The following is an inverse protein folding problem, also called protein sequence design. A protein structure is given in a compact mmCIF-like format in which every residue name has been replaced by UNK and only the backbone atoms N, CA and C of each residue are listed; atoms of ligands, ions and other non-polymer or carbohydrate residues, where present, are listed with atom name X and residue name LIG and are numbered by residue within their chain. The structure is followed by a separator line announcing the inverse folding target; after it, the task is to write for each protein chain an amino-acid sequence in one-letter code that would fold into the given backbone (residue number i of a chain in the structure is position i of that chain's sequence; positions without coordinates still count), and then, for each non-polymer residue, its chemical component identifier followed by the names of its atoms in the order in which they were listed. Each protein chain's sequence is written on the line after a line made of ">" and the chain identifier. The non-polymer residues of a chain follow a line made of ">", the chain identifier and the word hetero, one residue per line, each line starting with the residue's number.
data_IF_464291350438
#
_entry.id   IF_464291350438
#
_cell.length_a   1.000
_cell.length_b   1.000
_cell.length_c   1.000
_cell.angle_alpha   90.00
_cell.angle_beta   90.00
_cell.angle_gamma   90.00
#
_symmetry.space_group_name_H-M   'P 1'
#
loop_
_entity.id
_entity.type
_entity.pdbx_description
1 polymer ?
#
# COMPACT_ATOMS: atom_id res chain seq x y z
N UNK A 1 -15.58 16.36 -11.04
CA UNK A 1 -14.07 16.90 -10.78
C UNK A 1 -13.11 15.69 -10.51
N UNK A 2 -11.74 15.41 -10.80
CA UNK A 2 -10.86 14.74 -10.71
C UNK A 2 -10.39 15.08 -9.49
N UNK A 3 -10.07 13.58 -8.44
CA UNK A 3 -9.52 13.98 -7.34
C UNK A 3 -7.97 13.69 -7.19
N UNK A 4 -6.93 15.18 -6.41
CA UNK A 4 -5.62 15.28 -6.63
C UNK A 4 -5.58 14.56 -5.50
N UNK A 5 -4.51 13.38 -5.37
CA UNK A 5 -3.17 12.53 -4.36
C UNK A 5 -2.15 12.82 -4.38
N UNK A 6 -1.28 12.78 -3.44
CA UNK A 6 -0.10 13.13 -3.26
C UNK A 6 0.20 11.72 -2.77
N UNK A 7 1.66 11.34 -3.37
CA UNK A 7 2.09 10.00 -3.36
C UNK A 7 3.75 10.29 -2.76
N UNK A 8 3.80 10.03 -1.58
CA UNK A 8 5.39 10.27 -1.49
C UNK A 8 5.97 8.50 -1.22
N UNK A 9 7.14 8.57 -2.01
CA UNK A 9 8.02 7.37 -1.89
C UNK A 9 8.86 7.12 -1.35
N UNK A 10 9.31 5.45 -0.65
CA UNK A 10 10.46 5.14 0.45
C UNK A 10 11.30 6.34 0.05
N UNK A 11 12.32 6.69 -1.22
CA UNK A 11 12.99 7.77 -1.59
C UNK A 11 12.75 9.40 -0.91
N UNK A 12 11.58 9.10 -0.08
CA UNK A 12 11.24 10.68 0.07
C UNK A 12 10.80 11.61 -1.12
N UNK A 13 10.80 10.97 -2.19
CA UNK A 13 10.24 11.62 -3.72
C UNK A 13 8.88 12.07 -3.20
N UNK A 14 7.91 13.16 -3.81
CA UNK A 14 6.63 13.31 -3.67
C UNK A 14 5.71 13.30 -5.16
N UNK A 15 5.02 12.42 -5.51
CA UNK A 15 4.16 12.78 -6.99
C UNK A 15 2.75 13.12 -6.53
N UNK A 16 2.18 14.39 -7.54
CA UNK A 16 0.89 14.27 -7.13
C UNK A 16 0.22 13.61 -9.12
N UNK A 17 -0.74 13.05 -8.14
CA UNK A 17 -1.99 12.26 -9.35
C UNK A 17 -2.66 12.65 -9.28
N UNK A 18 -3.86 13.09 -10.68
CA UNK A 18 -5.16 13.11 -10.67
C UNK A 18 -5.61 11.49 -11.25
N UNK A 19 -7.22 11.28 -10.47
CA UNK A 19 -7.40 10.35 -10.90
C UNK A 19 -9.02 10.54 -10.54
N UNK A 20 -9.64 9.69 -10.93
CA UNK A 20 -11.36 9.56 -10.60
C UNK A 20 -11.79 9.06 -9.28
N UNK A 21 -12.50 10.49 -8.83
CA UNK A 21 -12.51 9.99 -6.83
C UNK A 21 -13.45 8.65 -7.27
N UNK A 22 -13.24 7.68 -5.74
CA UNK A 22 -13.89 6.50 -6.17
C UNK A 22 -12.85 5.34 -6.69
N UNK A 23 -12.31 6.06 -7.25
CA UNK A 23 -11.32 4.91 -8.14
C UNK A 23 -10.40 4.33 -7.12
N UNK A 24 -10.23 2.69 -7.26
CA UNK A 24 -9.01 1.98 -6.67
C UNK A 24 -7.67 2.49 -6.42
N UNK A 25 -7.26 2.40 -5.04
CA UNK A 25 -6.17 3.55 -5.20
C UNK A 25 -4.61 2.46 -5.73
N UNK A 26 -5.02 1.02 -5.47
CA UNK A 26 -3.75 0.18 -5.85
C UNK A 26 -3.85 0.86 -7.20
N UNK A 27 -4.99 0.76 -8.04
CA UNK A 27 -4.63 0.82 -9.48
C UNK A 27 -4.42 1.65 -10.00
N UNK A 28 -4.90 3.04 -9.29
CA UNK A 28 -3.93 4.12 -9.83
C UNK A 28 -2.84 4.57 -9.39
N UNK A 29 -1.83 4.17 -8.46
CA UNK A 29 -0.48 3.73 -8.31
C UNK A 29 0.16 3.04 -9.47
N UNK A 30 -0.49 1.83 -9.53
CA UNK A 30 0.00 0.86 -11.00
C UNK A 30 0.00 1.43 -12.10
N UNK A 31 -1.14 2.16 -12.51
CA UNK A 31 -1.18 2.98 -14.20
C UNK A 31 -0.01 4.50 -13.64
N UNK A 32 0.08 5.15 -12.50
CA UNK A 32 1.26 6.09 -12.52
C UNK A 32 2.57 5.40 -12.33
N UNK A 33 2.78 3.99 -12.43
CA UNK A 33 4.50 2.95 -12.08
C UNK A 33 4.83 3.77 -10.68
N UNK A 34 3.89 4.08 -9.77
CA UNK A 34 4.38 4.08 -7.98
C UNK A 34 3.76 2.70 -7.11
N UNK A 35 4.03 1.85 -8.18
CA UNK A 35 3.80 0.36 -7.01
C UNK A 35 3.56 0.49 -5.89
N UNK A 36 2.53 -0.10 -4.82
CA UNK A 36 2.34 -0.42 -3.75
C UNK A 36 3.49 -1.65 -3.43
N UNK A 37 3.75 -2.87 -4.03
CA UNK A 37 4.13 -3.87 -4.18
C UNK A 37 5.54 -3.66 -4.18
N UNK A 38 6.62 -4.23 -2.90
CA UNK A 38 7.85 -4.48 -3.02
C UNK A 38 8.38 -5.83 -4.64
N UNK A 39 9.36 -5.41 -4.92
CA UNK A 39 10.21 -6.24 -5.93
C UNK A 39 9.47 -7.70 -6.17
N UNK A 40 9.60 -8.34 -5.57
CA UNK A 40 8.82 -9.55 -5.21
C UNK A 40 7.19 -9.76 -5.81
N UNK A 41 6.75 -8.67 -4.68
CA UNK A 41 4.96 -9.01 -4.89
C UNK A 41 4.37 -8.24 -6.06
N UNK A 42 5.43 -7.44 -6.86
CA UNK A 42 4.82 -7.27 -8.49
C UNK A 42 4.55 -8.26 -9.12
N UNK A 43 4.61 -9.65 -8.98
CA UNK A 43 4.52 -10.59 -9.30
C UNK A 43 3.19 -11.68 -9.10
N UNK A 44 4.13 -11.55 -7.64
CA UNK A 44 3.18 -12.53 -6.34
C UNK A 44 2.17 -11.53 -5.43
N UNK A 45 1.19 -11.32 -6.02
CA UNK A 45 0.00 -10.80 -5.22
C UNK A 45 -1.26 -11.57 -5.03
N UNK A 46 -2.63 -11.01 -4.91
CA UNK A 46 -3.71 -11.30 -4.78
C UNK A 46 -4.54 -11.24 -5.87
N UNK A 47 -4.03 -9.92 -6.64
CA UNK A 47 -4.49 -9.20 -7.76
C UNK A 47 -5.62 -7.85 -7.05
N UNK A 48 -5.41 -7.84 -5.66
CA UNK A 48 -6.63 -6.80 -5.43
C UNK A 48 -7.67 -7.27 -4.50
N UNK A 49 -7.80 -8.67 -4.31
CA UNK A 49 -8.29 -9.46 -3.43
C UNK A 49 -8.46 -9.19 -1.75
N UNK A 50 -7.56 -8.55 -1.23
CA UNK A 50 -7.57 -7.53 0.36
C UNK A 50 -6.81 -8.96 1.17
N UNK A 51 -6.24 -10.12 0.25
CA UNK A 51 -5.66 -11.59 1.30
C UNK A 51 -4.52 -11.43 1.70
N UNK A 52 -3.58 -10.23 0.59
CA UNK A 52 -1.91 -11.13 0.27
C UNK A 52 -1.34 -10.10 1.24
N UNK A 53 -1.98 -8.97 2.10
CA UNK A 53 -1.16 -7.73 3.05
C UNK A 53 0.40 -6.94 2.04
N UNK A 54 0.47 -7.25 0.46
CA UNK A 54 1.66 -6.83 -0.27
C UNK A 54 1.69 -5.67 -1.07
N UNK A 55 -0.01 -5.09 -0.72
CA UNK A 55 -0.25 -3.51 -1.52
C UNK A 55 -0.69 -3.11 0.27
N UNK A 56 0.02 -2.94 0.95
CA UNK A 56 0.14 -1.93 2.05
C UNK A 56 0.54 -0.66 2.00
N UNK A 57 -0.17 0.53 2.28
CA UNK A 57 0.51 1.62 2.54
C UNK A 57 0.05 2.81 4.04
N UNK A 58 0.99 3.70 3.81
CA UNK A 58 0.46 4.69 4.73
C UNK A 58 -0.41 5.93 4.55
N UNK A 59 -1.35 6.00 5.41
CA UNK A 59 -2.41 7.46 5.16
C UNK A 59 -1.76 8.54 6.10
N UNK A 60 -1.26 9.33 5.71
CA UNK A 60 -1.17 10.93 6.25
C UNK A 60 -2.64 11.16 7.71
N UNK A 61 -3.44 11.23 6.65
CA UNK A 61 -4.84 11.62 7.45
C UNK A 61 -5.55 9.95 7.40
N UNK A 62 -5.67 9.04 8.31
CA UNK A 62 -6.33 8.31 7.24
C UNK A 62 -7.86 8.47 7.85
N UNK A 63 -8.90 7.96 6.37
CA UNK A 63 -10.39 8.41 6.69
C UNK A 63 -10.88 7.23 7.70
N UNK A 64 -12.25 6.92 8.15
CA UNK A 64 -12.40 6.36 8.97
C UNK A 64 -13.08 5.03 8.36
N UNK A 65 -12.57 3.81 9.29
CA UNK A 65 -12.43 2.56 8.60
C UNK A 65 -13.60 2.15 8.40
N UNK A 66 -13.55 1.47 7.14
CA UNK A 66 -14.81 0.80 7.09
C UNK A 66 -14.85 -0.97 6.56
N UNK A 67 -13.28 -1.24 6.67
CA UNK A 67 -13.25 -2.96 6.41
C UNK A 67 -12.19 -3.37 7.45
N UNK A 68 -12.69 -4.56 8.22
CA UNK A 68 -11.72 -5.49 9.20
C UNK A 68 -10.55 -5.19 9.56
N UNK A 69 -9.89 -4.88 8.33
CA UNK A 69 -7.97 -5.04 8.40
C UNK A 69 -7.74 -3.26 8.35
N UNK A 70 -8.93 -2.31 8.06
CA UNK A 70 -9.07 -0.51 8.53
C UNK A 70 -8.62 -0.18 10.26
N UNK A 71 -10.01 -1.23 10.64
CA UNK A 71 -9.95 -1.33 12.31
C UNK A 71 -8.31 -1.51 12.84
N UNK A 72 -8.04 -2.79 12.53
CA UNK A 72 -6.60 -3.34 12.93
C UNK A 72 -5.64 -2.21 12.71
N UNK A 73 -5.45 -1.34 11.28
CA UNK A 73 -4.44 -0.50 10.91
C UNK A 73 -4.77 0.43 11.59
N UNK A 74 -5.87 1.13 12.17
CA UNK A 74 -6.07 2.24 12.74
C UNK A 74 -5.84 2.26 14.32
N UNK A 75 -5.95 0.60 14.83
CA UNK A 75 -5.83 0.66 16.36
C UNK A 75 -4.16 0.41 16.60
N UNK A 76 -3.73 -0.42 15.57
CA UNK A 76 -2.15 -1.04 15.59
C UNK A 76 -1.32 -0.25 14.59
N UNK A 77 -1.67 0.67 13.99
CA UNK A 77 -0.99 1.31 13.19
C UNK A 77 -0.57 0.50 11.95
N UNK A 78 -1.01 -0.36 11.47
CA UNK A 78 -0.87 -1.43 10.67
C UNK A 78 -0.68 -0.31 9.06
N UNK A 79 -0.25 -0.66 7.79
CA UNK A 79 -0.69 -0.43 6.88
C UNK A 79 -2.26 -0.43 6.27
N UNK A 80 -2.51 -0.03 5.74
CA UNK A 80 -3.46 -0.34 4.52
C UNK A 80 -3.55 -0.66 3.48
N UNK A 81 -4.28 -1.67 3.11
CA UNK A 81 -4.51 -2.03 1.71
C UNK A 81 -4.94 -1.28 0.79
N UNK A 82 -3.74 -0.88 -0.22
CA UNK A 82 -4.29 0.23 -0.96
C UNK A 82 -5.41 -0.46 -2.32
N UNK A 83 -5.94 -1.74 -2.33
CA UNK A 83 -6.52 -2.41 -3.01
C UNK A 83 -7.77 -1.87 -2.85
N UNK A 84 -7.99 -1.94 -1.07
CA UNK A 84 -9.38 -2.07 -0.56
C UNK A 84 -10.05 -0.35 0.12
N UNK A 85 -8.68 0.62 -0.83
CA UNK A 85 -9.05 1.85 -0.23
C UNK A 85 -9.57 3.19 -1.82
N UNK A 86 -10.10 3.57 -1.67
CA UNK A 86 -10.63 4.48 -2.63
C UNK A 86 -10.20 5.99 -2.81
N UNK A 87 -9.86 6.46 -4.06
CA UNK A 87 -9.12 7.80 -3.84
C UNK A 87 -10.01 8.90 -3.23
N UNK A 88 -9.68 9.84 -2.71
CA UNK A 88 -10.69 11.14 -1.74
C UNK A 88 -9.80 12.09 -2.58
N UNK A 89 -10.14 13.41 -2.83
CA UNK A 89 -9.56 14.54 -3.40
C UNK A 89 -8.89 14.90 -2.04
N UNK A 90 -7.58 15.55 -2.18
CA UNK A 90 -6.38 15.76 -1.23
C UNK A 90 -6.25 14.30 -0.23
N UNK A 91 -6.45 13.38 -0.77
CA UNK A 91 -5.32 12.01 -0.01
C UNK A 91 -3.56 12.34 0.11
N UNK A 92 -3.09 11.64 0.77
CA UNK A 92 -2.35 11.58 1.02
C UNK A 92 -1.25 10.55 1.33
N UNK A 93 -1.00 10.13 0.39
CA UNK A 93 -0.19 8.48 0.80
C UNK A 93 1.10 8.25 0.43
N UNK A 94 1.97 7.53 1.71
CA UNK A 94 3.18 7.29 2.34
C UNK A 94 3.18 5.89 1.23
N UNK A 95 4.06 5.34 -0.13
CA UNK A 95 4.67 3.59 -0.30
C UNK A 95 5.91 3.77 1.31
N UNK A 96 6.03 2.10 1.17
CA UNK A 96 6.85 1.51 2.21
C UNK A 96 7.66 0.82 1.68
N UNK A 97 8.72 0.66 2.23
CA UNK A 97 9.86 0.28 1.99
C UNK A 97 9.54 -1.25 2.60
N UNK A 98 9.45 -2.08 1.41
CA UNK A 98 9.33 -3.76 1.78
C UNK A 98 10.93 -4.63 2.06
N UNK A 99 11.08 -4.43 3.17
CA UNK A 99 11.89 -5.57 3.05
C UNK A 99 11.64 -7.02 2.88
N UNK A 100 12.91 -7.76 2.56
CA UNK A 100 12.34 -8.76 2.87
C UNK A 100 12.59 -9.10 4.05
N UNK A 101 11.95 -9.92 4.64
CA UNK A 101 12.01 -10.66 6.24
C UNK A 101 13.49 -11.63 6.06
N UNK A 102 14.34 -11.62 6.86
CA UNK A 102 15.71 -12.29 6.52
C UNK A 102 15.52 -13.79 6.58
N UNK A 103 16.64 -14.21 5.81
CA UNK A 103 16.88 -15.45 5.76
C UNK A 103 16.43 -16.20 6.63
N UNK A 104 15.77 -17.50 6.69
CA UNK A 104 15.73 -18.21 8.10
C UNK A 104 17.45 -18.91 7.60
N UNK A 105 18.02 -18.84 8.85
CA UNK A 105 19.26 -19.71 8.76
C UNK A 105 19.00 -21.18 9.04
N UNK A 106 19.46 -22.23 8.27
CA UNK A 106 19.13 -23.50 7.99
C UNK A 106 20.39 -23.85 9.54
N UNK A 107 20.05 -24.40 10.35
CA UNK A 107 20.45 -24.82 11.80
C UNK A 107 21.55 -25.83 10.88
N UNK A 108 22.66 -25.56 10.73
CA UNK A 108 23.81 -26.39 10.94
C UNK A 108 23.37 -27.69 11.57
N UNK A 109 23.02 -28.72 11.54
CA UNK A 109 23.29 -29.95 12.14
C UNK A 109 24.72 -30.74 11.49
N UNK A 110 25.27 -30.24 12.58
CA UNK A 110 26.59 -31.43 13.09
C UNK A 110 25.88 -32.50 13.83
N UNK A 111 25.93 -33.46 13.45
CA UNK A 111 25.88 -34.80 13.79
C UNK A 111 27.48 -35.29 14.00
#
# INVERSE_FOLDING_TARGET
>A
MPATLTVETPAGETHELTAEPGAVLRDVLLEADLSPHGRYATRLNCGGRGICATCGVRLAEPPDPDHWHDDLADRFGYPRLSCQLQVQDGMRVKLLEKRVWGSRQSGDGTD
#
